data_IF_038040770487
#
_entry.id   IF_038040770487
#
_cell.length_a   1.000
_cell.length_b   1.000
_cell.length_c   1.000
_cell.angle_alpha   90.00
_cell.angle_beta   90.00
_cell.angle_gamma   90.00
#
_symmetry.space_group_name_H-M   'P 1'
#
loop_
_entity.id
_entity.type
_entity.pdbx_description
1 polymer ?
#
# COMPACT_ATOMS: atom_id res chain seq x y z
N UNK A 1 -10.36 -19.74 23.45
CA UNK A 1 -9.68 -19.43 21.43
C UNK A 1 -8.64 -19.21 21.99
N UNK A 2 -7.55 -20.21 21.69
CA UNK A 2 -6.19 -20.00 21.44
C UNK A 2 -6.17 -19.48 19.61
N UNK A 3 -5.44 -18.22 19.89
CA UNK A 3 -5.13 -17.49 18.51
C UNK A 3 -3.72 -18.11 18.09
N UNK A 4 -3.30 -18.42 17.00
CA UNK A 4 -1.76 -19.07 16.89
C UNK A 4 -1.49 -17.53 16.64
N UNK A 5 -0.48 -16.72 17.22
CA UNK A 5 0.10 -15.71 16.76
C UNK A 5 1.11 -15.57 15.75
N UNK A 6 1.08 -16.77 15.52
CA UNK A 6 2.27 -16.73 14.24
C UNK A 6 1.55 -16.83 13.00
N UNK A 7 0.05 -17.35 12.56
CA UNK A 7 -1.03 -17.20 12.04
C UNK A 7 -1.25 -15.72 11.76
N UNK A 8 -2.11 -15.04 12.80
CA UNK A 8 -1.89 -13.14 12.85
C UNK A 8 -0.91 -12.78 12.80
N UNK A 9 0.35 -12.91 12.48
CA UNK A 9 1.65 -12.23 11.94
C UNK A 9 1.65 -12.59 10.64
N UNK A 10 1.77 -13.66 10.31
CA UNK A 10 1.49 -14.49 8.62
C UNK A 10 0.40 -13.40 7.94
N UNK A 11 -0.49 -13.24 8.14
CA UNK A 11 -1.63 -12.94 7.72
C UNK A 11 -1.22 -11.08 7.34
N UNK A 12 -0.42 -10.56 8.84
CA UNK A 12 -0.47 -9.22 8.52
C UNK A 12 0.61 -8.69 7.57
N UNK A 13 1.52 -9.69 7.89
CA UNK A 13 2.92 -9.68 7.17
C UNK A 13 2.58 -9.97 5.52
N UNK A 14 1.84 -10.89 5.10
CA UNK A 14 1.96 -11.24 3.93
C UNK A 14 0.76 -10.24 3.12
N UNK A 15 -0.17 -9.91 3.85
CA UNK A 15 -1.03 -8.75 3.56
C UNK A 15 -0.40 -7.80 2.72
N UNK A 16 0.77 -6.69 4.12
CA UNK A 16 1.61 -5.97 3.59
C UNK A 16 2.60 -6.15 2.82
N UNK A 17 3.23 -7.25 2.14
CA UNK A 17 4.26 -7.87 1.53
C UNK A 17 3.94 -7.87 -0.13
N UNK A 18 2.87 -8.38 0.10
CA UNK A 18 1.98 -8.98 -1.18
C UNK A 18 1.09 -7.63 -2.01
N UNK A 19 0.65 -6.53 -0.90
CA UNK A 19 0.47 -5.01 -1.78
C UNK A 19 1.67 -4.17 -2.02
N UNK A 20 3.07 -4.05 -0.69
CA UNK A 20 3.99 -3.46 -1.58
C UNK A 20 4.62 -4.50 -2.76
N UNK A 21 4.54 -5.45 -2.78
CA UNK A 21 5.45 -6.33 -4.31
C UNK A 21 4.59 -5.88 -5.68
N UNK A 22 3.09 -5.87 -5.02
CA UNK A 22 1.84 -5.92 -6.12
C UNK A 22 2.11 -4.48 -7.22
N UNK A 23 2.02 -3.22 -6.21
CA UNK A 23 2.23 -1.67 -6.40
C UNK A 23 3.19 -1.59 -7.53
N UNK A 24 3.86 -2.48 -7.56
CA UNK A 24 4.86 -2.23 -9.39
C UNK A 24 4.62 -3.34 -10.56
N UNK A 25 3.48 -3.77 -10.40
CA UNK A 25 3.23 -4.63 -11.75
C UNK A 25 1.38 -4.32 -12.03
N UNK A 26 1.25 -3.16 -10.98
CA UNK A 26 0.07 -2.38 -10.96
C UNK A 26 -0.83 -2.24 -12.14
N UNK A 27 -2.13 -2.20 -12.97
CA UNK A 27 -2.56 -2.03 -13.92
C UNK A 27 -1.50 -2.49 -15.24
N UNK A 28 -1.00 -3.88 -14.97
CA UNK A 28 0.16 -4.28 -16.19
C UNK A 28 -0.74 -5.53 -16.31
N UNK A 29 -0.83 -5.98 -17.42
CA UNK A 29 -0.98 -7.64 -18.09
C UNK A 29 0.68 -8.39 -18.01
N UNK A 30 0.34 -9.76 -17.89
CA UNK A 30 2.15 -10.63 -17.63
C UNK A 30 2.60 -10.14 -18.36
N UNK A 31 2.38 -9.59 -20.13
CA UNK A 31 3.28 -9.44 -21.17
C UNK A 31 3.78 -8.63 -20.16
N UNK A 32 3.26 -7.49 -20.31
CA UNK A 32 3.66 -5.60 -19.84
C UNK A 32 5.00 -6.45 -18.93
N UNK A 33 4.69 -7.07 -17.34
CA UNK A 33 5.26 -6.87 -16.32
C UNK A 33 6.68 -8.44 -16.92
N UNK A 34 6.46 -9.47 -17.76
CA UNK A 34 7.63 -9.54 -18.80
C UNK A 34 8.23 -8.43 -19.28
N UNK A 35 7.84 -7.81 -19.93
CA UNK A 35 8.79 -6.84 -21.05
C UNK A 35 9.42 -5.90 -20.18
N UNK A 36 9.09 -5.39 -19.45
CA UNK A 36 9.43 -4.31 -18.13
C UNK A 36 10.42 -4.90 -17.46
N UNK A 37 10.00 -5.94 -16.36
CA UNK A 37 10.66 -6.65 -15.24
C UNK A 37 11.73 -7.72 -15.92
N UNK A 38 11.53 -8.03 -17.26
CA UNK A 38 12.93 -9.05 -17.79
C UNK A 38 12.21 -10.69 -17.51
N UNK A 39 11.04 -10.83 -17.01
CA UNK A 39 10.24 -11.82 -16.08
C UNK A 39 9.49 -11.29 -15.12
N UNK A 40 9.58 -12.74 -13.86
CA UNK A 40 8.78 -12.89 -12.70
C UNK A 40 9.17 -11.61 -12.30
N UNK A 41 8.05 -10.63 -11.38
CA UNK A 41 8.57 -10.02 -10.04
C UNK A 41 8.31 -11.51 -8.84
N UNK A 42 9.58 -10.72 -8.66
CA UNK A 42 10.22 -11.99 -7.27
C UNK A 42 11.09 -11.41 -5.83
N UNK A 43 11.00 -10.08 -6.33
CA UNK A 43 11.56 -8.87 -5.05
C UNK A 43 10.40 -7.81 -5.03
N UNK A 44 10.45 -6.96 -3.53
CA UNK A 44 10.01 -5.67 -4.12
C UNK A 44 10.28 -5.17 -4.54
N UNK A 45 9.88 -4.22 -5.74
CA UNK A 45 10.86 -3.56 -7.23
C UNK A 45 10.46 -1.76 -6.97
N UNK A 46 10.66 -0.98 -7.32
CA UNK A 46 10.33 0.86 -7.04
C UNK A 46 9.11 0.71 -7.90
N UNK A 47 7.62 0.93 -7.59
CA UNK A 47 6.77 1.14 -8.94
C UNK A 47 7.05 2.22 -9.63
N UNK A 48 6.95 2.14 -11.09
CA UNK A 48 7.38 2.44 -12.08
C UNK A 48 6.18 3.95 -12.14
N UNK A 49 6.91 5.36 -12.70
CA UNK A 49 6.25 6.69 -12.67
C UNK A 49 4.91 6.28 -13.07
N UNK A 50 4.55 4.95 -14.47
CA UNK A 50 2.87 5.19 -14.73
C UNK A 50 2.19 4.54 -13.76
N UNK A 51 2.37 4.04 -12.74
CA UNK A 51 1.83 2.83 -11.62
C UNK A 51 1.17 4.37 -10.91
N UNK A 52 0.07 4.08 -10.06
CA UNK A 52 -0.51 4.41 -8.88
C UNK A 52 0.44 4.77 -7.89
N UNK A 53 1.42 3.92 -7.49
CA UNK A 53 2.61 3.90 -6.53
C UNK A 53 3.87 4.53 -6.98
N UNK A 54 3.80 5.45 -7.71
CA UNK A 54 5.02 5.79 -8.72
C UNK A 54 5.95 6.86 -7.68
N UNK A 55 5.37 7.63 -6.82
CA UNK A 55 6.01 8.00 -5.54
C UNK A 55 6.94 7.04 -4.25
N UNK A 56 6.24 5.96 -4.33
CA UNK A 56 6.61 4.54 -3.29
C UNK A 56 8.11 4.33 -3.12
N UNK A 57 9.14 3.97 -3.04
CA UNK A 57 9.75 3.19 -2.78
C UNK A 57 9.69 1.96 -2.72
N UNK A 58 10.41 0.85 -2.83
CA UNK A 58 10.48 -0.02 -3.09
C UNK A 58 10.05 -1.43 -1.57
N UNK A 59 9.30 -2.01 -1.29
CA UNK A 59 8.84 -1.77 -0.06
C UNK A 59 7.83 -1.25 0.56
N UNK A 60 7.55 -0.14 0.18
CA UNK A 60 6.07 0.69 0.83
C UNK A 60 4.99 0.30 0.25
N UNK A 61 3.88 0.18 0.99
CA UNK A 61 2.81 -0.36 1.44
C UNK A 61 1.90 0.38 0.74
N UNK A 62 0.58 0.88 -0.56
CA UNK A 62 -0.51 1.63 -0.84
C UNK A 62 -1.65 1.62 -0.08
N UNK A 63 -2.78 2.20 -0.25
CA UNK A 63 -3.97 2.46 -0.06
C UNK A 63 -4.60 1.75 0.29
N UNK A 64 -4.32 0.05 0.28
CA UNK A 64 -4.66 -1.16 0.72
C UNK A 64 -4.21 -1.53 1.81
N UNK A 65 -2.78 -1.48 2.41
CA UNK A 65 -2.47 -2.10 3.39
C UNK A 65 -2.30 -0.74 4.97
N UNK A 66 -2.51 0.42 4.15
CA UNK A 66 -2.73 1.86 4.71
C UNK A 66 -3.83 2.08 5.41
N UNK A 67 -4.81 1.53 4.64
CA UNK A 67 -6.70 1.73 4.80
C UNK A 67 -6.96 -0.15 5.80
N UNK A 68 -6.22 -0.97 5.80
CA UNK A 68 -6.18 -2.11 6.49
C UNK A 68 -6.20 -1.67 8.02
N UNK A 69 -4.68 -1.09 8.07
CA UNK A 69 -4.04 -0.71 9.46
C UNK A 69 -4.76 0.15 9.88
N UNK A 70 -5.25 1.28 9.22
CA UNK A 70 -5.87 2.53 10.43
C UNK A 70 -7.21 2.06 10.49
N UNK A 71 -8.35 1.31 9.80
CA UNK A 71 -9.10 0.13 10.54
C UNK A 71 -9.04 -0.49 11.50
N UNK A 72 -8.13 -1.64 11.58
CA UNK A 72 -7.12 -1.97 12.75
C UNK A 72 -7.48 -1.52 14.12
N UNK A 73 -6.15 -0.17 13.87
CA UNK A 73 -6.06 0.49 14.81
C UNK A 73 -7.06 1.22 15.54
N UNK A 74 -8.28 1.78 14.69
CA UNK A 74 -9.26 2.45 14.58
C UNK A 74 -10.28 1.14 15.77
N UNK A 75 -10.44 -0.06 15.43
CA UNK A 75 -11.01 -1.16 16.14
C UNK A 75 -10.64 -1.46 17.68
N UNK A 76 -9.39 -1.40 17.41
CA UNK A 76 -8.76 -1.47 18.59
C UNK A 76 -9.48 -0.39 19.49
N UNK A 77 -9.25 1.07 19.24
CA UNK A 77 -9.87 2.10 20.20
C UNK A 77 -10.70 1.97 21.07
N UNK A 78 -12.50 1.76 19.26
CA UNK A 78 -13.04 1.67 19.89
C UNK A 78 -13.69 -0.27 19.74
N UNK A 79 -13.10 -0.93 21.19
CA UNK A 79 -13.22 -2.28 21.76
C UNK A 79 -13.54 -2.89 20.71
N UNK A 80 -12.82 -3.29 19.59
CA UNK A 80 -13.26 -4.20 18.23
C UNK A 80 -14.53 -3.93 18.03
N UNK A 81 -15.08 -3.15 18.05
CA UNK A 81 -16.77 -2.97 17.40
C UNK A 81 -16.30 -2.53 15.99
N UNK A 82 -16.86 -3.25 15.36
CA UNK A 82 -17.29 -2.33 13.85
C UNK A 82 -18.07 -1.16 13.44
N UNK A 83 -17.94 -0.30 14.02
CA UNK A 83 -19.15 1.13 14.08
C UNK A 83 -18.90 2.13 12.83
N UNK A 84 -20.13 2.88 12.64
CA UNK A 84 -19.90 3.84 12.33
C UNK A 84 -18.69 5.14 12.59
N UNK A 85 -18.51 5.18 13.69
CA UNK A 85 -17.93 5.95 14.51
C UNK A 85 -16.18 5.48 14.37
N UNK A 86 -15.95 4.59 14.50
CA UNK A 86 -14.73 3.34 14.44
C UNK A 86 -14.14 3.47 12.65
N UNK A 87 -14.94 3.29 11.69
CA UNK A 87 -15.06 3.19 10.02
C UNK A 87 -14.58 5.06 9.89
N UNK A 88 -15.98 5.66 10.57
CA UNK A 88 -15.54 7.28 10.55
C UNK A 88 -13.96 7.85 10.91
N UNK A 89 -13.63 7.57 11.73
CA UNK A 89 -12.31 7.78 12.10
C UNK A 89 -11.26 7.41 11.32
N UNK A 90 -10.97 5.83 11.10
CA UNK A 90 -10.18 5.45 9.86
C UNK A 90 -9.25 6.03 8.81
N UNK A 91 -11.57 6.58 8.17
CA UNK A 91 -10.98 7.03 6.96
C UNK A 91 -10.72 8.60 7.10
N UNK A 92 -11.48 8.84 8.12
CA UNK A 92 -11.16 10.19 8.58
C UNK A 92 -9.43 10.83 8.59
N UNK A 93 -8.59 9.59 9.34
CA UNK A 93 -7.21 9.62 9.19
C UNK A 93 -6.56 9.39 7.76
N UNK A 94 -7.40 8.24 7.38
CA UNK A 94 -6.60 7.85 6.04
C UNK A 94 -6.89 9.00 4.82
N UNK A 95 -7.81 10.00 4.50
CA UNK A 95 -7.81 10.52 3.68
C UNK A 95 -6.93 11.99 4.02
N UNK A 96 -6.44 12.33 5.57
CA UNK A 96 -5.55 12.95 6.67
C UNK A 96 -3.84 12.77 5.50
N UNK A 97 -3.88 11.32 5.18
CA UNK A 97 -2.67 10.94 5.17
C UNK A 97 -1.91 11.96 3.46
N UNK A 98 -0.88 12.72 3.48
CA UNK A 98 -0.10 13.52 2.76
C UNK A 98 0.24 12.11 1.63
N UNK A 99 0.63 10.73 1.71
CA UNK A 99 1.18 9.95 0.94
C UNK A 99 0.10 9.37 -0.03
N UNK A 100 -1.01 9.26 0.79
CA UNK A 100 -2.23 8.80 -0.01
C UNK A 100 -2.91 9.48 -0.75
N UNK A 101 -2.91 10.86 -1.00
CA UNK A 101 -3.34 12.04 -1.66
C UNK A 101 -2.23 12.04 -2.62
N UNK A 102 -1.41 11.91 -3.26
CA UNK A 102 -0.62 11.76 -4.34
C UNK A 102 -0.97 10.67 -5.29
N UNK A 103 -1.68 9.51 -4.82
CA UNK A 103 -2.65 8.64 -5.54
C UNK A 103 -3.40 9.05 -6.32
N UNK A 104 -4.15 10.02 -5.98
CA UNK A 104 -5.24 11.16 -6.56
C UNK A 104 -5.40 12.00 -6.81
N UNK A 105 -3.42 12.48 -6.97
CA UNK A 105 -4.03 13.78 -7.89
C UNK A 105 -2.10 13.63 -8.63
N UNK A 106 -2.39 13.14 -9.47
CA UNK A 106 -1.49 13.42 -10.95
C UNK A 106 -0.55 14.35 -10.81
N UNK A 107 -0.78 15.47 -10.81
CA UNK A 107 0.13 16.65 -11.07
C UNK A 107 0.77 17.01 -9.83
N UNK A 108 0.53 16.40 -8.73
CA UNK A 108 1.83 16.38 -7.13
C UNK A 108 3.06 15.49 -7.69
N UNK A 109 3.92 15.88 -8.29
CA UNK A 109 5.11 15.37 -8.61
C UNK A 109 5.29 14.43 -7.40
N UNK A 110 6.02 13.51 -7.05
CA UNK A 110 7.00 13.00 -6.30
C UNK A 110 8.29 13.91 -6.08
N UNK A 111 8.65 14.51 -5.21
CA UNK A 111 9.39 15.98 -5.39
C UNK A 111 10.88 15.97 -5.94
N UNK A 112 11.21 16.76 -7.00
CA UNK A 112 12.19 16.95 -7.86
C UNK A 112 13.23 15.62 -7.04
N UNK A 113 13.90 14.74 -7.66
CA UNK A 113 14.51 13.88 -7.64
C UNK A 113 15.48 14.67 -8.52
N UNK A 114 16.74 15.26 -8.73
CA UNK A 114 17.04 16.44 -9.45
C UNK A 114 17.76 15.37 -10.93
N UNK A 115 18.13 15.94 -11.86
CA UNK A 115 19.07 15.25 -12.75
C UNK A 115 20.40 14.94 -12.58
N UNK A 116 20.23 13.92 -12.84
CA UNK A 116 21.37 13.00 -13.80
C UNK A 116 21.80 13.30 -14.91
N UNK A 117 22.30 14.34 -14.48
CA UNK A 117 23.21 14.33 -15.86
C UNK A 117 24.37 13.39 -16.23
#
# INVERSE_FOLDING_TARGET
MHVDQNKILGCLVGAAAADAMGAATEVRTQQQIKDYFGGWVTTFQKPPADTFGRCNEAGMCTDDFIQAKYIMDALLRHQRQVSDEAMREAFSAVAGLPVLRQLYRPDDACGNEGNIQ
#
